data_IF_082545605521
#
_entry.id   IF_082545605521
#
_cell.length_a   1.000
_cell.length_b   1.000
_cell.length_c   1.000
_cell.angle_alpha   90.00
_cell.angle_beta   90.00
_cell.angle_gamma   90.00
#
_symmetry.space_group_name_H-M   'P 1'
#
loop_
_entity.id
_entity.type
_entity.pdbx_description
1 polymer ?
#
# COMPACT_ATOMS: atom_id res chain seq x y z
N UNK A 1 -23.36 -66.34 16.94
CA UNK A 1 -23.69 -65.05 17.70
C UNK A 1 -22.45 -64.98 18.71
N UNK A 2 -21.38 -63.96 18.08
CA UNK A 2 -20.24 -63.21 19.01
C UNK A 2 -20.54 -61.61 19.07
N UNK A 3 -20.54 -61.04 20.03
CA UNK A 3 -20.89 -60.12 20.41
C UNK A 3 -19.34 -59.18 20.76
N UNK A 4 -19.50 -58.07 19.86
CA UNK A 4 -18.26 -57.39 19.46
C UNK A 4 -18.40 -56.63 20.82
N UNK A 5 -17.06 -56.37 21.50
CA UNK A 5 -16.35 -55.61 22.59
C UNK A 5 -16.43 -54.17 22.15
N UNK A 6 -17.23 -52.91 22.97
CA UNK A 6 -16.82 -51.87 22.74
C UNK A 6 -15.23 -51.40 23.20
N UNK A 7 -14.63 -50.45 22.44
CA UNK A 7 -13.10 -49.99 22.46
C UNK A 7 -13.15 -49.03 23.74
N UNK A 8 -11.90 -49.32 24.53
CA UNK A 8 -11.42 -48.63 25.46
C UNK A 8 -11.06 -47.08 25.14
N UNK A 9 -11.78 -46.23 26.82
CA UNK A 9 -11.50 -44.19 26.19
C UNK A 9 -9.76 -44.13 25.96
N UNK A 10 -9.74 -43.85 25.47
CA UNK A 10 -8.26 -43.07 25.06
C UNK A 10 -7.99 -41.83 26.62
N UNK A 11 -6.28 -41.77 26.91
CA UNK A 11 -6.11 -41.06 27.76
C UNK A 11 -6.66 -39.39 27.92
N UNK A 12 -6.57 -39.04 28.71
CA UNK A 12 -7.51 -37.44 29.09
C UNK A 12 -6.61 -36.73 28.75
N UNK A 13 -7.06 -35.67 27.82
CA UNK A 13 -6.23 -34.28 27.74
C UNK A 13 -5.60 -33.57 28.83
N UNK A 14 -4.34 -32.81 28.70
CA UNK A 14 -4.47 -32.00 29.81
C UNK A 14 -4.88 -30.90 30.19
N UNK A 15 -4.74 -30.60 31.13
CA UNK A 15 -5.31 -29.97 31.85
C UNK A 15 -5.29 -28.04 31.23
N UNK A 16 -5.88 -27.35 30.55
CA UNK A 16 -6.28 -26.11 29.88
C UNK A 16 -6.05 -25.44 31.10
N UNK A 17 -4.90 -24.57 30.88
CA UNK A 17 -4.56 -23.31 31.84
C UNK A 17 -5.60 -22.33 31.67
N UNK A 18 -6.58 -22.04 32.61
CA UNK A 18 -7.67 -20.99 32.44
C UNK A 18 -6.28 -19.86 32.08
N UNK A 19 -6.62 -18.69 31.89
CA UNK A 19 -6.21 -17.53 32.04
C UNK A 19 -6.45 -16.91 33.38
N UNK A 20 -5.96 -16.07 34.09
CA UNK A 20 -6.10 -15.03 34.98
C UNK A 20 -6.99 -14.04 34.80
N UNK A 21 -8.06 -13.29 35.40
CA UNK A 21 -8.65 -12.12 35.65
C UNK A 21 -7.08 -11.28 34.81
N UNK A 22 -7.57 -10.71 34.23
CA UNK A 22 -6.70 -9.08 33.79
C UNK A 22 -6.40 -9.30 32.52
N UNK A 23 -5.81 -10.36 32.14
CA UNK A 23 -5.21 -10.44 30.52
C UNK A 23 -6.12 -10.30 29.47
N UNK A 24 -6.21 -9.16 28.18
CA UNK A 24 -6.81 -9.29 27.22
C UNK A 24 -6.44 -10.30 26.47
N UNK A 25 -7.28 -11.32 25.95
CA UNK A 25 -6.98 -12.54 25.21
C UNK A 25 -6.41 -12.45 24.30
N UNK A 26 -5.64 -13.06 23.69
CA UNK A 26 -4.65 -12.92 22.69
C UNK A 26 -5.65 -12.69 21.43
N UNK A 27 -5.28 -11.97 20.49
CA UNK A 27 -5.48 -12.01 19.43
C UNK A 27 -6.17 -13.23 18.72
N UNK A 28 -7.92 -12.84 18.32
CA UNK A 28 -8.33 -14.57 17.67
C UNK A 28 -7.43 -14.58 16.37
N UNK A 29 -7.38 -16.12 16.06
CA UNK A 29 -6.71 -16.00 15.37
C UNK A 29 -7.60 -15.87 13.63
N UNK A 30 -7.98 -15.21 13.21
CA UNK A 30 -8.53 -15.23 11.63
C UNK A 30 -9.07 -16.52 11.28
N UNK A 31 -10.83 -16.56 10.93
CA UNK A 31 -11.55 -17.71 10.90
C UNK A 31 -10.90 -18.47 9.55
N UNK A 32 -10.58 -19.38 9.46
CA UNK A 32 -9.50 -20.31 8.74
C UNK A 32 -10.22 -19.93 7.37
N UNK A 33 -10.18 -18.81 6.59
CA UNK A 33 -10.65 -18.69 5.06
C UNK A 33 -9.93 -19.74 4.30
N UNK A 34 -10.81 -21.16 3.70
CA UNK A 34 -9.38 -21.60 2.61
C UNK A 34 -9.41 -21.01 1.35
N UNK A 35 -8.47 -20.18 0.70
CA UNK A 35 -8.11 -19.67 -0.41
C UNK A 35 -9.52 -19.70 -1.69
N UNK A 36 -9.78 -18.80 -1.72
CA UNK A 36 -11.00 -18.96 -2.86
C UNK A 36 -10.88 -19.80 -4.05
N UNK A 37 -11.97 -20.56 -4.48
CA UNK A 37 -11.71 -21.46 -5.72
C UNK A 37 -11.63 -20.70 -6.95
N UNK A 38 -11.50 -19.38 -6.73
CA UNK A 38 -11.04 -18.65 -7.94
C UNK A 38 -9.65 -17.22 -7.57
N UNK A 39 -9.54 -16.95 -8.54
CA UNK A 39 -8.74 -15.81 -8.34
C UNK A 39 -9.29 -14.56 -7.35
N UNK A 40 -9.22 -14.12 -6.78
CA UNK A 40 -9.38 -13.15 -5.88
C UNK A 40 -9.94 -11.95 -6.43
N UNK A 41 -10.66 -11.28 -6.30
CA UNK A 41 -11.48 -10.16 -7.00
C UNK A 41 -10.87 -9.09 -5.78
N UNK A 42 -10.49 -7.93 -6.62
CA UNK A 42 -9.79 -6.86 -5.79
C UNK A 42 -9.79 -6.04 -6.57
N UNK A 43 -10.43 -4.95 -5.35
CA UNK A 43 -10.35 -3.41 -5.54
C UNK A 43 -9.45 -2.47 -5.35
N UNK A 44 -8.77 -2.01 -5.84
CA UNK A 44 -7.62 -0.80 -5.48
C UNK A 44 -8.51 1.21 -6.10
N UNK A 45 -8.18 1.19 -4.43
CA UNK A 45 -8.40 2.65 -4.51
C UNK A 45 -7.33 3.84 -4.43
N UNK A 46 -6.94 4.54 -5.61
CA UNK A 46 -5.57 5.37 -5.47
C UNK A 46 -5.87 6.65 -6.72
N UNK A 47 -5.52 7.90 -5.96
CA UNK A 47 -5.84 8.43 -6.78
C UNK A 47 -4.70 9.06 -7.90
N UNK A 48 -3.34 8.35 -7.89
CA UNK A 48 -2.16 8.76 -8.22
C UNK A 48 -2.12 7.99 -9.33
N UNK A 49 -2.15 7.75 -10.81
CA UNK A 49 -2.47 7.18 -11.80
C UNK A 49 -0.89 6.27 -11.83
N UNK A 50 -0.14 6.69 -12.03
CA UNK A 50 0.99 5.50 -11.86
C UNK A 50 1.33 4.66 -10.72
N UNK A 51 1.00 5.17 -9.20
CA UNK A 51 1.49 4.69 -8.23
C UNK A 51 0.20 3.03 -8.66
N UNK A 52 -1.47 3.80 -9.26
CA UNK A 52 -2.19 2.41 -9.12
C UNK A 52 -2.15 1.70 -10.34
N UNK A 53 -1.39 2.03 -11.03
CA UNK A 53 -0.44 0.75 -12.11
C UNK A 53 0.29 -0.14 -11.67
N UNK A 54 1.07 0.36 -10.93
CA UNK A 54 2.36 -0.24 -9.88
C UNK A 54 1.53 -1.02 -9.10
N UNK A 55 0.78 -0.73 -8.60
CA UNK A 55 0.06 -1.42 -7.33
C UNK A 55 -0.70 -2.59 -8.13
N UNK A 56 -1.23 -2.31 -9.27
CA UNK A 56 -2.47 -3.11 -10.39
C UNK A 56 -1.41 -4.11 -10.71
N UNK A 57 -0.18 -3.73 -11.33
CA UNK A 57 0.74 -4.55 -11.96
C UNK A 57 0.94 -6.12 -10.72
N UNK A 58 1.30 -5.24 -9.50
CA UNK A 58 1.50 -6.22 -8.66
C UNK A 58 0.42 -7.08 -8.21
N UNK A 59 -0.77 -6.79 -7.85
CA UNK A 59 -1.93 -8.13 -7.28
C UNK A 59 -2.06 -8.41 -8.73
N UNK A 60 -1.91 -8.12 -9.99
CA UNK A 60 -2.17 -9.16 -11.22
C UNK A 60 -1.29 -10.42 -11.17
N UNK A 61 0.04 -9.98 -10.84
CA UNK A 61 1.27 -11.14 -11.14
C UNK A 61 0.97 -11.74 -9.59
N UNK A 62 0.43 -11.95 -8.79
CA UNK A 62 -0.18 -12.46 -7.34
C UNK A 62 -1.34 -13.47 -7.98
N UNK A 63 -2.00 -13.12 -8.75
CA UNK A 63 -3.31 -14.10 -9.24
C UNK A 63 -4.48 -13.61 -9.28
N UNK A 64 -4.27 -12.48 -8.54
CA UNK A 64 -5.92 -11.53 -8.45
C UNK A 64 -6.56 -10.68 -9.75
N UNK A 65 -7.72 -10.48 -9.98
CA UNK A 65 -8.19 -9.87 -10.99
C UNK A 65 -8.49 -8.68 -10.43
N UNK A 66 -7.83 -7.41 -11.18
CA UNK A 66 -8.47 -6.06 -10.70
C UNK A 66 -8.93 -5.39 -11.27
N UNK A 67 -9.97 -4.66 -10.09
CA UNK A 67 -10.51 -3.60 -10.96
C UNK A 67 -9.84 -2.23 -9.86
N UNK A 68 -9.88 -1.14 -10.93
CA UNK A 68 -8.96 0.11 -10.46
C UNK A 68 -10.17 1.38 -10.17
N UNK A 69 -10.07 2.44 -9.47
CA UNK A 69 -10.82 3.37 -9.54
C UNK A 69 -10.00 4.59 -8.72
N UNK A 70 -9.96 5.72 -9.50
CA UNK A 70 -8.90 6.73 -9.35
C UNK A 70 -9.97 7.38 -8.11
N UNK A 71 -11.17 7.57 -7.36
CA UNK A 71 -12.21 8.22 -7.22
C UNK A 71 -13.04 7.88 -6.16
N UNK A 72 -13.58 8.03 -5.24
CA UNK A 72 -14.50 6.93 -4.09
C UNK A 72 -15.82 6.76 -4.95
N UNK A 73 -16.31 7.57 -5.98
CA UNK A 73 -17.26 7.25 -6.73
C UNK A 73 -17.17 6.24 -7.79
N UNK A 74 -16.13 5.96 -8.13
CA UNK A 74 -15.61 5.25 -8.95
C UNK A 74 -15.77 3.90 -8.37
N UNK A 75 -14.96 3.85 -7.00
CA UNK A 75 -14.82 2.95 -6.17
C UNK A 75 -16.19 2.39 -5.97
N UNK A 76 -17.17 3.37 -5.49
CA UNK A 76 -18.31 2.98 -5.12
C UNK A 76 -19.36 2.16 -6.01
N UNK A 77 -19.30 2.95 -7.22
CA UNK A 77 -19.86 2.18 -8.39
C UNK A 77 -19.19 0.94 -8.89
N UNK A 78 -18.06 0.67 -8.73
CA UNK A 78 -17.72 -0.65 -8.44
C UNK A 78 -18.22 -1.77 -7.94
N UNK A 79 -18.52 -1.05 -6.36
CA UNK A 79 -18.17 -2.14 -4.89
C UNK A 79 -20.12 -2.92 -5.65
N UNK A 80 -21.02 -1.84 -6.16
CA UNK A 80 -22.06 -2.28 -5.81
C UNK A 80 -22.22 -3.29 -7.29
N UNK A 81 -21.27 -3.34 -8.43
CA UNK A 81 -21.46 -4.10 -9.62
C UNK A 81 -20.96 -5.31 -9.37
N UNK A 82 -20.10 -5.23 -8.55
CA UNK A 82 -19.24 -6.26 -8.50
C UNK A 82 -18.64 -7.10 -7.09
N UNK A 83 -18.26 -7.94 -7.06
CA UNK A 83 -18.23 -8.90 -5.46
C UNK A 83 -17.07 -9.12 -5.26
N UNK A 84 -16.09 -8.10 -4.44
CA UNK A 84 -14.83 -7.95 -4.21
C UNK A 84 -14.34 -9.26 -3.50
N UNK A 85 -13.17 -9.52 -3.13
CA UNK A 85 -12.84 -10.14 -1.96
C UNK A 85 -12.27 -9.71 -0.95
N UNK A 86 -10.99 -8.39 -1.66
CA UNK A 86 -10.83 -7.62 -0.61
C UNK A 86 -10.58 -6.21 -1.69
N UNK A 87 -10.47 -4.87 -0.89
CA UNK A 87 -9.86 -3.95 -1.45
C UNK A 87 -8.60 -3.22 -0.90
N UNK A 88 -8.18 -2.45 -1.32
CA UNK A 88 -6.65 -1.96 -0.96
C UNK A 88 -6.86 0.16 -0.94
N UNK A 89 -7.45 0.46 -0.20
CA UNK A 89 -7.87 1.56 -0.18
C UNK A 89 -6.61 2.76 -0.09
N UNK A 90 -6.20 3.48 -0.77
CA UNK A 90 -5.15 4.87 -0.38
C UNK A 90 -6.33 5.41 0.98
N UNK A 91 -5.75 5.98 2.43
CA UNK A 91 -6.11 6.52 3.19
C UNK A 91 -6.35 7.83 2.51
N UNK A 92 -5.27 8.92 1.64
CA UNK A 92 -5.77 10.04 1.01
C UNK A 92 -6.10 9.57 -0.50
N UNK A 93 -6.92 10.09 -1.03
CA UNK A 93 -8.10 10.32 -1.90
C UNK A 93 -8.25 11.81 -2.54
N UNK A 94 -6.93 12.51 -2.95
CA UNK A 94 -7.22 13.66 -3.00
C UNK A 94 -7.99 14.62 -1.84
N UNK A 95 -9.31 15.25 -2.27
CA UNK A 95 -10.31 16.00 -1.19
C UNK A 95 -10.87 14.85 -0.30
N UNK A 96 -10.87 13.48 -0.51
CA UNK A 96 -11.72 12.92 0.18
C UNK A 96 -10.57 11.90 1.10
N UNK A 97 -11.18 11.30 2.39
CA UNK A 97 -10.87 10.81 3.36
C UNK A 97 -11.11 8.92 3.19
N UNK A 98 -9.83 8.24 2.46
CA UNK A 98 -10.29 6.63 2.07
C UNK A 98 -11.09 5.85 3.66
N UNK A 99 -11.20 6.45 5.09
CA UNK A 99 -11.51 5.76 5.92
C UNK A 99 -12.71 5.90 5.63
N UNK A 100 -13.27 7.03 5.32
CA UNK A 100 -14.79 7.31 5.31
C UNK A 100 -15.44 6.86 4.15
N UNK A 101 -14.79 6.42 2.80
CA UNK A 101 -15.21 5.36 1.82
C UNK A 101 -14.56 3.79 2.35
N UNK A 102 -14.31 3.44 3.41
CA UNK A 102 -14.39 2.37 3.64
C UNK A 102 -15.40 2.05 4.70
N UNK A 103 -15.42 2.83 5.38
CA UNK A 103 -16.87 2.48 6.18
C UNK A 103 -18.31 3.02 4.88
N UNK A 104 -18.28 3.85 3.99
CA UNK A 104 -19.35 2.90 3.49
C UNK A 104 -19.54 1.73 2.84
N UNK A 105 -18.20 1.54 2.46
CA UNK A 105 -17.92 0.04 1.65
C UNK A 105 -18.48 -0.70 1.86
N UNK A 106 -18.58 -0.64 3.56
CA UNK A 106 -18.42 -1.71 4.98
C UNK A 106 -19.74 -2.02 5.24
N UNK A 107 -20.58 -0.66 5.07
CA UNK A 107 -21.95 -0.56 5.53
C UNK A 107 -23.08 -1.00 4.42
N UNK A 108 -22.10 -1.09 3.19
CA UNK A 108 -22.92 -1.58 1.57
C UNK A 108 -22.68 -3.07 1.75
N UNK A 109 -21.87 -3.30 1.82
CA UNK A 109 -21.20 -4.85 1.67
C UNK A 109 -22.90 -6.13 2.18
N UNK A 110 -23.25 -6.51 1.31
CA UNK A 110 -23.91 -7.74 1.36
C UNK A 110 -23.42 -8.93 1.58
N UNK A 111 -22.13 -9.01 1.24
CA UNK A 111 -21.87 -10.44 1.41
C UNK A 111 -21.45 -10.51 2.48
N UNK A 112 -21.62 -12.20 3.37
CA UNK A 112 -20.82 -12.63 4.07
C UNK A 112 -19.79 -13.93 3.50
N UNK A 113 -18.86 -13.91 4.09
CA UNK A 113 -17.90 -12.91 4.62
C UNK A 113 -17.80 -11.82 3.99
N UNK A 114 -18.07 -10.57 5.07
CA UNK A 114 -17.43 -9.13 3.97
C UNK A 114 -16.24 -9.41 3.45
N UNK A 115 -15.75 -8.36 2.40
CA UNK A 115 -14.80 -8.18 1.95
C UNK A 115 -13.88 -7.51 3.07
N UNK A 116 -11.81 -7.85 2.73
CA UNK A 116 -11.51 -7.42 3.19
C UNK A 116 -10.67 -6.09 2.90
N UNK A 117 -11.35 -5.05 4.12
CA UNK A 117 -10.57 -3.47 3.36
C UNK A 117 -9.32 -3.86 4.25
N UNK A 118 -8.36 -2.89 3.45
CA UNK A 118 -6.86 -2.75 3.86
C UNK A 118 -6.54 -1.12 3.81
N UNK A 119 -6.01 -0.52 4.39
CA UNK A 119 -5.27 0.99 4.30
C UNK A 119 -4.12 0.47 3.87
N UNK A 120 -4.03 2.02 2.83
CA UNK A 120 -2.39 2.18 2.57
C UNK A 120 -1.97 3.69 2.77
N UNK A 121 -1.48 3.56 3.30
CA UNK A 121 -0.33 5.04 4.00
C UNK A 121 0.91 5.22 4.09
N UNK A 122 1.19 6.33 3.95
CA UNK A 122 2.47 6.55 4.21
C UNK A 122 2.71 7.14 5.81
N UNK A 123 1.23 7.16 6.34
CA UNK A 123 1.73 7.54 8.04
C UNK A 123 0.31 6.30 8.73
N UNK A 124 1.29 5.42 9.61
CA UNK A 124 0.69 4.86 9.49
C UNK A 124 0.29 5.75 11.29
N UNK A 125 0.52 6.34 11.67
CA UNK A 125 -0.16 7.05 12.90
C UNK A 125 -1.44 7.70 12.56
N UNK A 126 -1.76 8.18 11.45
CA UNK A 126 -2.54 8.64 10.96
C UNK A 126 -3.89 7.09 10.52
N UNK A 127 -3.72 6.27 10.82
CA UNK A 127 -4.78 5.35 10.42
C UNK A 127 -5.72 5.46 11.64
N UNK A 128 -6.98 5.43 10.86
CA UNK A 128 -7.62 4.64 12.00
C UNK A 128 -7.56 3.31 12.78
N UNK A 129 -7.79 3.80 14.03
CA UNK A 129 -7.05 2.49 15.16
C UNK A 129 -8.03 1.58 15.25
N UNK A 130 -7.62 0.25 15.80
CA UNK A 130 -8.27 -1.22 15.32
C UNK A 130 -9.69 -1.30 15.39
N UNK A 131 -10.38 -0.34 15.80
CA UNK A 131 -11.84 0.03 15.88
C UNK A 131 -12.66 0.51 14.32
N UNK A 132 -11.67 0.66 13.50
CA UNK A 132 -12.07 1.10 12.08
C UNK A 132 -12.56 0.33 10.94
N UNK A 133 -12.99 0.73 9.75
CA UNK A 133 -13.28 -0.45 8.95
C UNK A 133 -12.14 -1.20 8.26
N UNK A 134 -10.53 -1.37 8.71
CA UNK A 134 -9.81 -1.69 7.88
C UNK A 134 -9.65 -3.40 8.94
N UNK A 135 -9.53 -4.09 8.00
CA UNK A 135 -8.67 -5.61 8.79
C UNK A 135 -7.33 -5.22 8.51
N UNK A 136 -6.66 -4.36 8.20
CA UNK A 136 -4.73 -4.25 8.52
C UNK A 136 -4.93 -2.98 7.75
N UNK A 137 -3.45 -2.22 7.87
CA UNK A 137 -2.48 -1.34 7.66
C UNK A 137 -1.32 -1.46 6.75
N UNK A 138 -1.09 -1.07 5.50
CA UNK A 138 -0.13 -1.38 4.80
C UNK A 138 0.55 0.10 4.60
N UNK A 139 1.66 -0.15 5.22
CA UNK A 139 2.81 1.07 5.20
C UNK A 139 3.49 1.11 3.38
N UNK A 140 2.83 2.40 3.04
CA UNK A 140 4.17 2.77 1.68
C UNK A 140 5.57 2.75 2.01
N UNK A 141 6.20 2.40 1.22
CA UNK A 141 5.70 2.07 -0.25
C UNK A 141 5.46 0.57 0.34
N UNK A 142 4.55 0.17 -0.95
CA UNK A 142 4.01 -1.29 -1.44
C UNK A 142 5.46 -1.92 -1.91
N UNK A 143 5.63 -3.67 -1.24
CA UNK A 143 6.10 -4.32 -1.90
C UNK A 143 5.60 -5.66 -2.56
N UNK A 144 5.79 -6.29 -3.20
CA UNK A 144 4.89 -7.46 -3.84
C UNK A 144 4.85 -8.52 -2.81
N UNK A 145 6.05 -8.57 -2.09
CA UNK A 145 6.14 -9.40 -0.57
C UNK A 145 4.94 -9.05 0.54
N UNK A 146 4.59 -8.20 -0.02
CA UNK A 146 3.42 -7.24 1.30
C UNK A 146 2.56 -7.31 1.21
N UNK A 147 1.80 -7.09 -0.42
CA UNK A 147 0.70 -7.71 -0.85
C UNK A 147 0.74 -9.18 -0.60
N UNK A 148 1.61 -10.23 -1.10
CA UNK A 148 1.11 -11.43 -0.51
C UNK A 148 0.92 -11.33 0.29
N UNK A 149 1.86 -11.15 1.53
CA UNK A 149 1.73 -11.21 2.95
C UNK A 149 0.46 -11.00 3.29
N UNK A 150 0.00 -9.80 3.10
CA UNK A 150 -1.34 -9.81 3.62
C UNK A 150 -2.57 -10.31 2.95
N UNK A 151 -2.42 -10.73 1.72
CA UNK A 151 -3.66 -11.33 0.83
C UNK A 151 -3.28 -12.99 1.38
N UNK A 152 -2.13 -13.49 1.81
CA UNK A 152 -1.98 -14.75 2.11
C UNK A 152 -2.87 -14.52 3.77
N UNK A 153 -2.23 -13.91 4.51
CA UNK A 153 -2.68 -13.68 5.80
C UNK A 153 -4.48 -13.56 6.17
N UNK A 154 -5.22 -13.03 5.01
CA UNK A 154 -6.40 -13.06 5.02
C UNK A 154 -6.86 -14.04 4.27
N UNK A 155 -6.32 -15.37 3.97
CA UNK A 155 -6.56 -16.32 2.95
C UNK A 155 -7.08 -16.20 2.07
N UNK A 156 -7.06 -15.66 1.40
CA UNK A 156 -7.09 -14.74 -0.52
C UNK A 156 -5.72 -15.59 -1.62
N UNK A 157 -4.58 -15.87 -1.12
CA UNK A 157 -3.82 -16.75 -1.45
C UNK A 157 -3.66 -17.92 -0.88
N UNK A 158 -3.21 -18.98 -1.70
CA UNK A 158 -2.58 -20.50 -0.55
C UNK A 158 -0.74 -19.83 -0.44
N UNK A 159 -0.73 -20.51 0.66
CA UNK A 159 0.79 -20.18 1.24
C UNK A 159 1.49 -21.01 0.26
N UNK A 160 2.26 -20.44 -0.61
CA UNK A 160 2.94 -21.00 -1.70
C UNK A 160 3.99 -20.56 -0.60
N UNK A 161 4.87 -22.04 0.01
CA UNK A 161 5.92 -22.17 0.69
C UNK A 161 7.14 -21.06 1.12
N UNK A 162 7.35 -19.98 0.85
CA UNK A 162 8.67 -19.26 0.88
C UNK A 162 8.38 -18.43 2.23
N UNK A 163 9.38 -19.17 2.99
CA UNK A 163 9.71 -18.62 4.19
C UNK A 163 9.39 -16.56 4.11
N UNK A 164 9.08 -16.39 5.20
CA UNK A 164 9.28 -14.63 4.66
C UNK A 164 10.55 -14.40 4.70
N UNK A 165 11.09 -13.57 3.47
CA UNK A 165 12.61 -13.07 3.32
C UNK A 165 13.05 -12.28 4.63
N UNK A 166 14.52 -12.23 4.72
CA UNK A 166 14.82 -11.11 5.82
C UNK A 166 14.74 -9.88 4.93
N UNK A 167 13.95 -9.18 6.17
CA UNK A 167 13.72 -7.75 6.02
C UNK A 167 14.68 -7.46 5.56
N UNK A 168 14.55 -6.37 3.92
CA UNK A 168 15.69 -5.98 2.89
C UNK A 168 16.32 -5.06 3.68
N UNK A 169 17.78 -5.50 3.48
CA UNK A 169 18.73 -5.02 4.11
C UNK A 169 18.67 -3.45 4.38
N UNK A 170 18.20 -2.43 5.24
CA UNK A 170 18.52 -1.06 4.75
C UNK A 170 19.89 -0.84 3.71
N UNK A 171 19.39 -0.54 2.80
CA UNK A 171 20.35 -0.36 1.50
C UNK A 171 20.73 0.85 2.05
N UNK A 172 21.77 0.71 2.58
CA UNK A 172 22.47 2.23 2.80
C UNK A 172 23.29 1.65 1.19
N UNK A 173 23.00 2.74 0.19
CA UNK A 173 23.70 3.51 -0.67
C UNK A 173 22.96 4.80 -1.73
N UNK A 174 23.03 5.60 -2.15
CA UNK A 174 23.31 6.36 -2.65
C UNK A 174 22.88 6.22 -4.08
N UNK A 175 22.21 5.36 -4.51
CA UNK A 175 21.65 4.85 -5.21
C UNK A 175 19.71 4.94 -5.45
N UNK A 176 19.39 5.48 -6.26
CA UNK A 176 17.80 5.08 -6.82
C UNK A 176 17.17 3.76 -7.00
N UNK A 177 16.38 3.32 -6.10
CA UNK A 177 16.00 2.17 -6.54
C UNK A 177 14.70 1.48 -7.60
N UNK A 178 15.05 1.23 -8.78
CA UNK A 178 14.07 1.21 -9.89
C UNK A 178 13.29 -0.38 -9.42
N UNK A 179 13.20 -1.21 -8.45
CA UNK A 179 12.82 -2.29 -8.26
C UNK A 179 11.31 -2.45 -9.09
N UNK A 180 10.08 -1.52 -8.81
CA UNK A 180 8.71 -1.73 -8.70
C UNK A 180 8.74 -1.16 -10.89
N UNK A 181 9.91 -0.48 -11.02
CA UNK A 181 9.18 0.13 -12.19
C UNK A 181 10.09 -1.25 -13.22
N UNK A 182 11.27 -2.25 -12.52
CA UNK A 182 12.15 -2.84 -13.36
C UNK A 182 10.84 -4.43 -13.47
N UNK A 183 10.16 -4.55 -12.35
CA UNK A 183 9.40 -5.63 -12.48
C UNK A 183 8.10 -5.09 -13.46
N UNK A 184 7.50 -4.15 -13.56
CA UNK A 184 6.49 -3.46 -14.48
C UNK A 184 7.11 -3.56 -15.43
N UNK A 185 8.17 -3.38 -16.17
CA UNK A 185 8.86 -3.72 -17.39
C UNK A 185 9.06 -4.43 -17.96
N UNK A 186 9.00 -5.84 -17.22
CA UNK A 186 8.83 -7.16 -17.35
C UNK A 186 10.08 -7.52 -18.27
N UNK A 187 11.31 -6.98 -17.83
CA UNK A 187 12.47 -7.36 -18.90
C UNK A 187 12.50 -6.23 -19.86
N UNK A 188 12.00 -5.16 -20.39
CA UNK A 188 11.91 -4.56 -21.74
C UNK A 188 12.60 -3.43 -20.77
N UNK A 189 13.51 -3.32 -21.72
CA UNK A 189 14.68 -1.56 -21.48
C UNK A 189 13.59 -0.35 -22.22
N UNK A 190 13.05 -1.11 -23.08
CA UNK A 190 12.08 0.53 -23.95
C UNK A 190 11.11 0.57 -23.12
N UNK A 191 10.57 -0.47 -22.07
CA UNK A 191 8.96 -0.53 -21.65
C UNK A 191 9.89 0.54 -19.87
N UNK A 192 11.13 0.17 -19.63
CA UNK A 192 11.69 0.37 -18.31
C UNK A 192 11.61 1.53 -18.74
N UNK A 193 12.70 2.40 -19.80
CA UNK A 193 13.00 4.02 -20.37
C UNK A 193 10.87 4.51 -20.29
N UNK A 194 9.98 4.05 -21.10
CA UNK A 194 8.90 4.74 -21.07
C UNK A 194 8.19 5.32 -19.98
N UNK A 195 8.83 3.98 -18.86
CA UNK A 195 7.80 3.95 -17.78
C UNK A 195 8.64 5.09 -16.09
N UNK A 196 9.64 5.14 -16.81
CA UNK A 196 10.66 6.46 -15.99
C UNK A 196 10.29 7.70 -16.95
N UNK A 197 9.97 7.96 -17.41
CA UNK A 197 9.85 9.05 -17.99
C UNK A 197 8.28 9.26 -17.79
N UNK A 198 7.33 8.67 -17.67
CA UNK A 198 5.92 8.70 -17.43
C UNK A 198 6.17 9.19 -15.46
N UNK A 199 7.08 8.64 -14.93
CA UNK A 199 6.83 8.52 -13.30
C UNK A 199 7.68 9.82 -13.06
N UNK A 200 8.72 10.51 -13.98
CA UNK A 200 9.18 11.45 -13.80
C UNK A 200 7.83 13.13 -14.19
N UNK A 201 7.36 13.05 -15.18
CA UNK A 201 5.97 13.45 -16.16
C UNK A 201 5.42 13.79 -14.87
N UNK A 202 4.69 12.51 -14.67
CA UNK A 202 3.88 12.73 -13.21
C UNK A 202 4.73 13.04 -11.75
N UNK A 203 5.72 13.13 -11.30
CA UNK A 203 6.42 13.71 -10.52
C UNK A 203 5.94 15.92 -10.73
N UNK A 204 6.69 15.51 -11.97
CA UNK A 204 6.90 17.09 -12.34
C UNK A 204 5.25 17.71 -11.75
N UNK A 205 4.34 17.18 -12.21
CA UNK A 205 3.06 17.67 -12.63
C UNK A 205 2.73 17.91 -10.91
N UNK A 206 3.04 16.95 -9.64
CA UNK A 206 3.11 17.26 -8.27
C UNK A 206 3.65 18.00 -8.09
N UNK A 207 4.81 17.97 -8.20
CA UNK A 207 5.63 19.35 -7.89
C UNK A 207 4.84 20.64 -8.12
N UNK A 208 4.78 21.21 -9.40
CA UNK A 208 3.68 21.86 -9.73
C UNK A 208 2.94 22.61 -8.94
N UNK A 209 1.61 21.23 -8.49
CA UNK A 209 0.86 21.33 -7.68
C UNK A 209 0.96 22.50 -6.21
N UNK A 210 1.96 21.28 -5.81
CA UNK A 210 2.46 21.72 -4.42
C UNK A 210 2.95 23.15 -4.34
N UNK A 211 4.24 23.68 -5.57
CA UNK A 211 5.01 24.84 -5.52
C UNK A 211 3.46 25.68 -5.19
N UNK A 212 2.52 25.54 -6.34
CA UNK A 212 1.16 26.68 -6.54
C UNK A 212 0.50 27.13 -4.61
N UNK A 213 0.44 25.28 -4.15
CA UNK A 213 -0.25 25.83 -2.68
C UNK A 213 0.54 25.69 -1.67
N UNK A 214 2.26 26.05 -1.46
CA UNK A 214 2.78 26.40 -1.08
C UNK A 214 3.26 28.18 -1.17
N UNK A 215 3.08 28.85 -2.58
CA UNK A 215 2.71 30.20 -2.94
C UNK A 215 1.34 30.39 -2.25
N UNK A 216 0.10 30.04 -2.23
CA UNK A 216 -0.88 29.87 -1.80
C UNK A 216 -1.15 30.28 0.05
N UNK A 217 -0.31 29.57 0.42
CA UNK A 217 -0.06 29.13 1.97
C UNK A 217 -1.08 28.90 2.44
N UNK A 218 -1.90 27.69 1.52
CA UNK A 218 -2.88 26.63 1.83
C UNK A 218 -2.23 25.28 2.32
N UNK A 219 -2.70 25.47 4.12
CA UNK A 219 -2.14 24.22 4.53
C UNK A 219 -2.51 22.71 4.49
N UNK A 220 -4.04 23.17 4.17
CA UNK A 220 -4.49 21.66 3.97
C UNK A 220 -3.98 21.24 1.98
N UNK A 221 -4.14 22.22 1.06
CA UNK A 221 -4.20 22.12 0.03
C UNK A 221 -1.92 21.61 0.05
N UNK A 222 -1.77 22.34 0.27
CA UNK A 222 -0.46 22.22 0.51
C UNK A 222 0.70 20.62 0.83
N UNK A 223 -0.39 20.18 2.17
CA UNK A 223 -0.35 18.74 2.83
C UNK A 223 -0.46 17.88 2.34
N UNK A 224 -1.83 18.07 1.46
CA UNK A 224 -2.11 16.95 0.01
C UNK A 224 -1.23 16.75 -0.75
N UNK A 225 -0.69 18.26 -1.67
CA UNK A 225 0.18 17.62 -2.30
C UNK A 225 1.23 17.29 -2.37
N UNK A 226 1.76 17.87 -0.72
CA UNK A 226 3.18 17.42 -0.04
C UNK A 226 3.16 15.35 -0.08
N UNK A 227 1.71 14.91 0.46
CA UNK A 227 1.66 13.98 0.79
C UNK A 227 1.47 12.87 -0.64
N UNK A 228 1.12 13.37 -1.90
CA UNK A 228 1.20 12.87 -3.44
C UNK A 228 2.58 12.37 -3.53
N UNK A 229 3.21 14.12 -3.42
CA UNK A 229 4.87 13.47 -3.54
C UNK A 229 5.41 12.67 -3.13
N UNK A 230 5.09 12.42 -1.70
CA UNK A 230 5.85 11.36 -1.10
C UNK A 230 5.45 10.00 -1.46
N UNK A 231 4.03 9.94 -1.76
CA UNK A 231 3.81 8.96 -2.05
C UNK A 231 4.42 8.34 -3.48
N UNK A 232 4.23 9.44 -4.17
CA UNK A 232 4.96 8.95 -5.82
C UNK A 232 6.61 8.44 -5.50
N UNK A 233 7.01 9.15 -4.97
CA UNK A 233 8.64 9.20 -4.77
C UNK A 233 8.70 7.71 -3.76
N UNK A 234 8.26 7.27 -3.01
CA UNK A 234 8.19 6.11 -2.82
C UNK A 234 8.50 4.81 -3.04
N UNK A 235 8.23 5.01 -4.49
CA UNK A 235 8.31 3.91 -5.97
C UNK A 235 9.53 3.44 -5.96
N UNK A 236 10.31 4.47 -6.21
CA UNK A 236 11.90 4.49 -6.63
C UNK A 236 12.51 4.78 -5.59
N UNK A 237 12.20 4.44 -3.98
CA UNK A 237 12.89 4.46 -3.04
C UNK A 237 14.40 5.04 -2.42
N UNK A 238 14.61 6.31 -3.18
CA UNK A 238 15.57 7.09 -3.21
C UNK A 238 15.37 7.86 -1.97
N UNK A 239 16.55 7.65 -0.95
CA UNK A 239 16.08 8.22 0.71
C UNK A 239 16.42 9.05 0.56
N UNK A 240 17.38 10.21 -0.23
CA UNK A 240 17.32 11.72 -0.27
C UNK A 240 15.99 12.20 -0.67
N UNK A 241 15.68 11.75 -1.39
CA UNK A 241 14.44 12.69 -1.91
C UNK A 241 13.33 12.50 -1.03
N UNK A 242 12.86 11.11 -0.34
CA UNK A 242 12.13 11.11 0.97
C UNK A 242 12.06 11.45 2.15
N UNK A 243 13.40 11.70 2.45
CA UNK A 243 13.61 12.50 3.63
C UNK A 243 13.96 14.52 3.09
N UNK A 244 14.12 14.55 2.05
CA UNK A 244 13.65 15.70 1.98
C UNK A 244 11.78 16.20 1.72
N UNK A 245 11.48 15.76 0.93
CA UNK A 245 9.79 14.99 1.51
C UNK A 245 9.09 15.51 2.78
N UNK A 246 9.78 14.33 3.41
CA UNK A 246 9.20 14.25 4.94
C UNK A 246 9.32 15.61 5.61
N UNK A 247 10.72 16.19 5.17
CA UNK A 247 11.21 16.85 5.93
C UNK A 247 10.22 18.66 5.44
N UNK A 248 9.82 18.77 4.54
CA UNK A 248 8.86 19.69 3.72
C UNK A 248 7.23 19.61 3.89
N UNK A 249 6.90 18.30 4.60
CA UNK A 249 5.76 18.10 4.79
C UNK A 249 5.56 18.18 6.59
N UNK A 250 6.71 17.70 7.22
CA UNK A 250 6.81 18.91 8.53
C UNK A 250 6.22 20.22 8.65
N UNK A 251 7.39 21.01 7.58
CA UNK A 251 7.61 22.37 7.55
C UNK A 251 5.92 22.85 7.57
N UNK A 252 5.15 22.09 6.23
CA UNK A 252 3.78 22.82 6.30
C UNK A 252 2.77 22.14 7.17
N UNK A 253 3.05 21.12 8.05
CA UNK A 253 2.09 21.04 9.07
C UNK A 253 2.55 21.89 10.22
N UNK A 254 3.79 22.27 10.96
CA UNK A 254 4.09 22.86 11.48
C UNK A 254 4.39 24.28 11.14
N UNK A 255 2.93 24.47 10.17
CA UNK A 255 3.15 26.49 9.34
C UNK A 255 4.30 27.14 9.42
N UNK A 256 5.55 26.78 9.51
CA UNK A 256 6.51 27.63 9.34
C UNK A 256 7.27 28.03 7.77
N UNK A 257 5.61 28.72 7.22
CA UNK A 257 6.00 29.61 5.97
C UNK A 257 7.24 30.25 5.88
N UNK A 258 8.06 30.25 6.62
CA UNK A 258 9.23 31.07 6.51
C UNK A 258 10.85 30.30 5.87
N UNK A 259 10.37 28.96 5.84
CA UNK A 259 11.41 27.63 5.78
C UNK A 259 10.87 26.70 4.66
N UNK A 260 9.66 27.23 4.73
CA UNK A 260 8.85 26.31 3.76
C UNK A 260 9.72 26.27 1.84
N UNK A 261 9.59 27.28 1.30
CA UNK A 261 10.05 27.66 -0.06
C UNK A 261 11.50 27.06 -0.04
N UNK A 262 12.48 27.34 0.74
CA UNK A 262 13.92 26.31 1.01
C UNK A 262 13.86 24.84 1.25
N UNK A 263 12.72 24.51 1.80
CA UNK A 263 12.44 23.20 1.96
C UNK A 263 12.46 22.51 0.92
N UNK A 264 11.43 23.15 0.00
CA UNK A 264 10.85 22.84 -1.26
C UNK A 264 12.21 23.10 -2.23
N UNK A 265 12.60 23.72 -2.30
CA UNK A 265 13.98 24.02 -3.43
C UNK A 265 15.25 23.00 -2.81
N UNK A 266 15.05 22.53 -2.10
CA UNK A 266 16.04 21.41 -1.63
C UNK A 266 15.06 20.04 -1.68
N UNK A 267 13.95 19.78 -1.74
CA UNK A 267 13.60 18.76 -2.44
C UNK A 267 13.73 18.92 -3.86
N UNK A 268 13.24 20.03 -4.36
CA UNK A 268 14.04 19.62 -6.57
C UNK A 268 15.04 19.67 -6.33
N UNK A 269 15.85 20.19 -6.18
CA UNK A 269 17.41 19.58 -6.04
C UNK A 269 18.04 18.43 -5.81
N UNK A 270 17.10 17.53 -4.88
CA UNK A 270 17.22 16.24 -4.84
C UNK A 270 17.02 15.10 -5.87
N UNK A 271 15.76 15.83 -6.80
CA UNK A 271 14.69 15.03 -7.09
C UNK A 271 15.44 15.17 -8.90
N UNK A 272 16.25 16.33 -8.82
CA UNK A 272 17.15 16.20 -10.27
C UNK A 272 18.61 15.33 -9.92
N UNK A 273 19.25 15.59 -8.84
CA UNK A 273 19.89 14.49 -8.69
C UNK A 273 19.38 13.17 -8.72
N UNK A 274 18.21 12.71 -7.69
CA UNK A 274 17.98 11.07 -8.97
C UNK A 274 17.46 11.01 -10.23
N UNK A 275 17.37 11.71 -10.82
CA UNK A 275 16.93 11.95 -12.07
C UNK A 275 18.39 11.71 -13.14
N UNK A 276 19.11 12.24 -12.83
CA UNK A 276 20.27 12.23 -13.57
C UNK A 276 21.12 10.41 -12.58
N UNK A 277 21.06 10.24 -11.51
CA UNK A 277 21.28 8.99 -11.35
C UNK A 277 20.93 7.64 -12.24
N UNK A 278 19.11 8.02 -12.03
CA UNK A 278 18.42 7.15 -12.91
C UNK A 278 18.47 7.04 -14.53
N UNK A 279 19.20 7.84 -14.76
CA UNK A 279 19.07 7.97 -16.27
C UNK A 279 20.56 7.42 -16.34
N UNK A 280 21.51 7.75 -15.75
CA UNK A 280 22.92 6.93 -15.31
C UNK A 280 22.84 5.43 -15.56
N UNK A 281 21.52 5.26 -14.72
CA UNK A 281 21.55 3.72 -14.18
C UNK A 281 20.89 3.15 -15.78
N UNK A 282 19.91 4.01 -16.44
CA UNK A 282 19.42 2.99 -17.55
C UNK A 282 20.43 2.81 -18.70
N UNK A 283 21.35 4.08 -19.15
CA UNK A 283 22.29 3.85 -19.86
C UNK A 283 23.30 2.59 -19.57
N UNK A 284 24.01 2.72 -18.50
CA UNK A 284 24.60 1.24 -18.42
C UNK A 284 23.65 -0.13 -18.73
N UNK A 285 22.41 -0.15 -18.97
CA UNK A 285 21.45 -1.42 -18.88
C UNK A 285 21.71 -1.72 -20.50
N UNK A 286 21.67 -0.83 -21.28
CA UNK A 286 21.69 -0.53 -22.65
C UNK A 286 22.79 -0.62 -23.54
N UNK A 287 23.95 -0.47 -22.95
CA UNK A 287 25.54 -0.40 -23.28
C UNK A 287 26.36 -2.53 -22.99
#
# INVERSE_FOLDING_TARGET
>A
MGVARPPAPGPPYPPGATPGPGQPPPPRPPPARTSPPHPPQVLIVEDLAFNRLVLRGYLESLGCRVTDAATPEEARQAWIMIDFDAAFIDLHLGNAWGADLARTLASEAIRRPPPVLLAVTADVEAAPGANGPFAGVLAKPLSLETLASALAFHGLLQDSNSPPPPAPPPSGEAAPDLGSLRFMADNSPERLSSLTEDFFNDLDKELDALSASLAARSVPQAGECAHRVLSHLSLIRYRPALEAAGQLQNVIREQDWSTAAGAFDRLRSVILDMKAAVDRNLAGITG
#
